data_IF_835870908354
#
_entry.id   IF_835870908354
#
_cell.length_a   1.000
_cell.length_b   1.000
_cell.length_c   1.000
_cell.angle_alpha   90.00
_cell.angle_beta   90.00
_cell.angle_gamma   90.00
#
_symmetry.space_group_name_H-M   'P 1'
#
loop_
_entity.id
_entity.type
_entity.pdbx_description
1 polymer ?
#
# COMPACT_ATOMS: atom_id res chain seq x y z
N UNK A 1 3.84 -23.64 13.97
CA UNK A 1 2.46 -22.40 14.19
C UNK A 1 2.95 -21.04 14.00
N UNK A 2 2.76 -20.60 12.64
CA UNK A 2 2.79 -19.05 12.23
C UNK A 2 1.89 -18.14 12.99
N UNK A 3 2.26 -17.81 14.26
CA UNK A 3 1.94 -16.53 15.45
C UNK A 3 1.65 -15.28 14.42
N UNK A 4 0.12 -15.30 14.24
CA UNK A 4 -0.05 -13.98 13.32
C UNK A 4 -0.27 -13.27 14.46
N UNK A 5 -0.02 -11.86 14.62
CA UNK A 5 -0.50 -10.45 15.30
C UNK A 5 -1.10 -9.63 14.69
N UNK A 6 -2.56 -9.92 15.04
CA UNK A 6 -3.85 -9.84 14.24
C UNK A 6 -4.24 -8.35 14.13
N UNK A 7 -3.46 -7.37 13.36
CA UNK A 7 -4.05 -5.95 13.66
C UNK A 7 -4.42 -6.09 12.27
N UNK A 8 -6.04 -6.44 11.94
CA UNK A 8 -6.62 -6.78 11.18
C UNK A 8 -6.65 -4.91 10.57
N UNK A 9 -6.44 -4.71 9.46
CA UNK A 9 -7.00 -3.45 8.86
C UNK A 9 -8.04 -3.88 8.01
N UNK A 10 -9.08 -3.66 7.85
CA UNK A 10 -9.74 -3.69 6.32
C UNK A 10 -9.43 -2.51 5.63
N UNK A 11 -9.22 -2.28 4.54
CA UNK A 11 -9.46 -1.71 3.07
C UNK A 11 -10.25 -2.44 2.29
N UNK A 12 -11.13 -1.45 1.02
CA UNK A 12 -12.08 -1.46 0.24
C UNK A 12 -11.87 -2.52 -0.53
N UNK A 13 -10.39 -3.96 -0.45
CA UNK A 13 -10.48 -4.54 -1.52
C UNK A 13 -9.99 -5.77 -0.29
N UNK A 14 -9.45 -6.04 0.77
CA UNK A 14 -8.65 -6.55 1.53
C UNK A 14 -8.11 -6.22 2.57
N UNK A 15 -7.79 -7.44 3.42
CA UNK A 15 -7.24 -6.75 4.85
C UNK A 15 -5.98 -7.47 4.92
N UNK A 16 -5.19 -6.80 5.95
CA UNK A 16 -3.30 -6.26 6.11
C UNK A 16 -3.55 -7.39 6.92
N UNK A 17 -2.09 -7.78 7.15
CA UNK A 17 -1.49 -8.54 8.00
C UNK A 17 0.04 -8.32 8.50
N UNK A 18 0.65 -7.79 9.76
CA UNK A 18 1.43 -7.73 9.80
C UNK A 18 2.52 -9.28 9.83
N UNK A 19 3.80 -9.58 9.41
CA UNK A 19 4.30 -10.70 9.45
C UNK A 19 6.30 -10.22 9.16
N UNK A 20 6.80 -10.96 9.80
CA UNK A 20 8.09 -11.56 9.49
C UNK A 20 8.80 -12.12 8.30
N UNK A 21 9.02 -11.43 7.38
CA UNK A 21 10.04 -12.42 5.87
C UNK A 21 11.11 -12.05 6.26
N UNK A 22 11.80 -13.30 6.24
CA UNK A 22 13.81 -12.74 5.66
C UNK A 22 13.94 -12.21 7.22
N UNK A 23 13.89 -12.26 8.19
CA UNK A 23 13.90 -11.40 9.42
C UNK A 23 13.70 -10.00 9.17
N UNK A 24 12.57 -9.61 8.36
CA UNK A 24 12.26 -8.01 8.59
C UNK A 24 10.37 -8.54 8.20
N UNK A 25 10.16 -7.24 9.13
CA UNK A 25 8.58 -6.98 9.09
C UNK A 25 7.73 -6.27 7.70
N UNK A 26 7.14 -6.97 7.63
CA UNK A 26 6.60 -6.61 6.07
C UNK A 26 4.75 -7.26 6.49
N UNK A 27 4.09 -5.91 5.39
CA UNK A 27 2.64 -6.01 5.65
C UNK A 27 2.25 -6.99 4.34
N UNK A 28 1.27 -7.63 4.77
CA UNK A 28 0.95 -8.87 3.88
C UNK A 28 -0.67 -8.56 3.77
N UNK A 29 -1.21 -7.87 2.61
CA UNK A 29 -2.85 -7.58 1.98
C UNK A 29 -3.13 -8.82 1.34
N UNK A 30 -4.03 -9.44 2.15
CA UNK A 30 -4.64 -10.34 1.19
C UNK A 30 -6.23 -9.71 0.19
N UNK A 31 -5.57 -9.87 -0.71
CA UNK A 31 -6.69 -9.26 -2.07
C UNK A 31 -8.51 -10.09 -1.80
N UNK A 32 -9.71 -9.33 -1.66
CA UNK A 32 -10.71 -10.35 -1.71
C UNK A 32 -11.42 -10.57 -2.86
N UNK A 33 -10.75 -10.05 -3.53
CA UNK A 33 -10.95 -9.43 -5.44
C UNK A 33 -11.19 -11.23 -5.81
N UNK A 34 -12.51 -11.87 -6.45
CA UNK A 34 -12.76 -13.52 -7.06
C UNK A 34 -12.37 -12.94 -8.34
N UNK A 35 -11.98 -13.77 -9.54
CA UNK A 35 -12.03 -13.71 -10.79
C UNK A 35 -13.86 -13.75 -11.14
N UNK A 36 -14.80 -13.93 -10.23
CA UNK A 36 -16.05 -13.96 -10.55
C UNK A 36 -16.94 -12.68 -10.27
N UNK A 37 -16.31 -11.77 -10.11
CA UNK A 37 -17.10 -10.56 -9.28
C UNK A 37 -17.38 -9.52 -10.59
N UNK A 38 -18.20 -8.69 -10.52
CA UNK A 38 -18.96 -7.56 -11.73
C UNK A 38 -17.48 -7.01 -12.20
N UNK A 39 -17.74 -6.82 -13.66
CA UNK A 39 -16.81 -6.02 -14.20
C UNK A 39 -16.19 -5.06 -13.13
N UNK A 40 -17.11 -4.41 -12.97
CA UNK A 40 -16.67 -2.80 -12.53
C UNK A 40 -15.73 -3.05 -10.86
N UNK A 41 -15.89 -4.64 -10.51
CA UNK A 41 -14.75 -5.01 -8.84
C UNK A 41 -14.13 -5.18 -9.51
N UNK A 42 -13.59 -6.14 -10.56
CA UNK A 42 -12.25 -6.58 -11.63
C UNK A 42 -11.67 -5.55 -11.76
N UNK A 43 -12.38 -4.26 -12.60
CA UNK A 43 -11.70 -3.36 -12.83
C UNK A 43 -10.64 -2.54 -11.74
N UNK A 44 -11.38 -1.67 -10.79
CA UNK A 44 -11.30 -1.47 -9.44
C UNK A 44 -10.01 -2.42 -8.82
N UNK A 45 -9.98 -3.42 -8.92
CA UNK A 45 -8.88 -4.45 -8.13
C UNK A 45 -7.83 -4.34 -9.25
N UNK A 46 -8.30 -4.21 -10.40
CA UNK A 46 -6.96 -4.54 -11.80
C UNK A 46 -6.08 -3.34 -11.15
N UNK A 47 -6.90 -2.04 -11.09
CA UNK A 47 -6.07 -0.73 -10.87
C UNK A 47 -5.58 -0.60 -9.49
N UNK A 48 -5.99 -1.02 -8.62
CA UNK A 48 -5.04 -1.39 -6.84
C UNK A 48 -3.96 -2.20 -7.56
N UNK A 49 -4.09 -3.29 -8.01
CA UNK A 49 -2.73 -3.95 -8.60
C UNK A 49 -1.77 -3.71 -8.88
N UNK A 50 -1.87 -2.52 -10.35
CA UNK A 50 -1.00 -1.44 -10.93
C UNK A 50 -0.69 -0.55 -10.17
N UNK A 51 -1.40 -0.06 -8.94
CA UNK A 51 -0.23 0.53 -7.96
C UNK A 51 0.06 0.22 -7.17
N UNK A 52 0.44 -0.94 -7.17
CA UNK A 52 1.76 -1.70 -6.51
C UNK A 52 2.88 -2.17 -7.73
N UNK A 53 2.73 -1.99 -8.57
CA UNK A 53 3.90 -2.15 -9.72
C UNK A 53 4.48 -0.94 -9.71
N UNK A 54 4.91 -0.30 -8.78
CA UNK A 54 5.37 1.23 -8.69
C UNK A 54 6.70 1.06 -8.77
N UNK A 55 8.16 1.97 -9.33
CA UNK A 55 9.16 1.99 -8.96
C UNK A 55 9.64 2.09 -7.78
N UNK A 56 10.67 1.54 -6.86
CA UNK A 56 11.67 1.90 -5.80
C UNK A 56 11.31 3.57 -5.57
N UNK A 57 10.67 4.30 -4.22
CA UNK A 57 10.41 5.59 -4.09
C UNK A 57 10.95 5.71 -2.47
N UNK A 58 11.06 6.23 -1.59
CA UNK A 58 11.12 6.92 -0.30
C UNK A 58 10.12 7.48 0.28
N UNK A 59 9.24 7.86 -0.95
CA UNK A 59 7.71 8.64 -0.31
C UNK A 59 6.78 7.38 -0.43
N UNK A 60 6.47 6.00 -1.54
CA UNK A 60 5.39 5.11 -1.65
C UNK A 60 5.89 3.82 -0.58
N UNK A 61 5.02 3.36 -0.42
CA UNK A 61 5.27 2.14 0.08
C UNK A 61 5.67 1.13 -0.89
N UNK A 62 6.78 0.28 -0.65
CA UNK A 62 7.49 -0.43 -1.99
C UNK A 62 6.94 -2.17 -1.40
N UNK A 63 6.49 -2.43 -2.82
CA UNK A 63 5.81 -3.81 -3.12
C UNK A 63 7.19 -4.75 -3.05
N UNK A 64 7.28 -5.68 -2.23
CA UNK A 64 8.71 -6.75 -2.05
C UNK A 64 8.32 -7.77 -3.05
N UNK A 65 6.84 -8.23 -3.20
CA UNK A 65 6.37 -9.73 -3.77
C UNK A 65 5.05 -9.68 -4.19
N UNK A 66 4.51 -10.15 -5.03
CA UNK A 66 3.10 -10.77 -5.17
C UNK A 66 3.09 -12.35 -5.09
N UNK A 67 2.05 -12.48 -4.22
CA UNK A 67 2.08 -14.47 -3.90
C UNK A 67 0.89 -14.40 -4.95
N UNK A 68 0.81 -15.50 -5.64
CA UNK A 68 -0.83 -16.18 -6.34
C UNK A 68 -1.56 -17.70 -5.45
N UNK A 69 -1.69 -17.82 -5.00
CA UNK A 69 -1.94 -19.07 -4.38
C UNK A 69 -3.79 -19.02 -4.45
N UNK A 70 -4.41 -19.56 -3.07
CA UNK A 70 -5.48 -19.68 -3.21
C UNK A 70 -6.61 -17.83 -3.31
N UNK A 71 -5.72 -17.34 -2.32
CA UNK A 71 -6.07 -15.99 -2.67
C UNK A 71 -4.47 -15.05 -3.41
N UNK A 72 -4.69 -14.19 -3.90
CA UNK A 72 -4.08 -13.22 -4.48
C UNK A 72 -3.19 -12.16 -3.26
N UNK A 73 -1.65 -12.29 -3.08
CA UNK A 73 -1.47 -11.64 -1.93
C UNK A 73 -0.60 -10.53 -2.57
N UNK A 74 -0.51 -9.33 -2.02
CA UNK A 74 0.63 -8.38 -1.97
C UNK A 74 1.37 -8.02 -0.77
N UNK A 75 2.23 -8.55 -0.77
CA UNK A 75 3.77 -8.33 0.13
C UNK A 75 4.66 -6.97 0.12
N UNK A 76 4.19 -6.21 0.78
CA UNK A 76 4.92 -5.10 1.02
C UNK A 76 6.10 -4.63 2.09
N UNK A 77 6.30 -3.62 2.11
CA UNK A 77 6.96 -3.25 3.35
C UNK A 77 6.42 -2.94 4.82
N UNK A 78 6.38 -3.31 5.79
CA UNK A 78 5.87 -2.38 6.92
C UNK A 78 6.12 -1.34 7.48
N UNK A 79 5.07 -0.38 7.37
CA UNK A 79 5.05 0.94 8.06
C UNK A 79 4.72 1.09 9.23
N UNK A 80 5.93 1.17 10.29
CA UNK A 80 5.27 1.57 11.77
C UNK A 80 4.81 2.81 11.93
N UNK A 81 3.94 2.55 12.75
CA UNK A 81 3.46 3.97 13.74
C UNK A 81 2.13 4.08 13.15
N UNK A 82 1.76 5.52 13.17
CA UNK A 82 0.07 5.45 12.84
C UNK A 82 -0.19 6.45 10.90
N UNK A 83 -1.04 5.72 10.60
CA UNK A 83 -1.72 7.05 9.15
C UNK A 83 -1.85 8.31 9.24
N UNK A 84 -1.74 9.09 8.93
CA UNK A 84 -2.06 10.54 8.78
C UNK A 84 -3.49 10.84 9.64
N UNK A 85 -4.38 9.99 8.89
CA UNK A 85 -5.51 10.39 9.27
C UNK A 85 -5.84 10.40 11.19
N UNK A 86 -5.05 8.98 11.18
CA UNK A 86 -5.19 8.57 12.95
C UNK A 86 -4.18 10.09 13.65
N UNK A 87 -3.33 10.63 12.92
CA UNK A 87 -2.70 11.44 13.67
C UNK A 87 -3.19 12.70 13.51
N UNK A 88 -4.23 13.01 12.59
CA UNK A 88 -5.25 14.25 12.34
C UNK A 88 -6.08 14.50 13.41
N UNK A 89 -6.81 12.98 13.70
CA UNK A 89 -7.64 12.64 14.57
C UNK A 89 -7.20 12.47 15.65
N UNK A 90 -6.15 12.41 16.60
CA UNK A 90 -6.04 12.13 17.58
C UNK A 90 -5.93 14.01 18.15
N UNK A 91 -6.39 14.47 19.24
CA UNK A 91 -6.70 15.32 19.88
C UNK A 91 -5.20 16.12 20.94
N UNK A 92 -4.76 14.76 20.84
CA UNK A 92 -3.40 14.82 21.67
C UNK A 92 -1.92 15.02 20.76
N UNK A 93 -1.93 15.27 19.37
CA UNK A 93 -1.21 15.27 18.56
C UNK A 93 -0.81 16.53 18.52
N UNK A 94 0.97 16.93 19.06
CA UNK A 94 0.87 18.27 19.00
C UNK A 94 1.98 18.35 17.93
N UNK A 95 1.72 18.86 16.73
CA UNK A 95 3.03 19.02 15.69
C UNK A 95 2.88 20.71 15.22
N UNK A 96 4.17 20.81 15.07
CA UNK A 96 4.52 22.54 14.98
C UNK A 96 4.03 22.53 13.68
N UNK A 97 4.21 24.31 13.24
CA UNK A 97 3.66 24.60 11.57
C UNK A 97 4.92 23.88 10.46
N UNK A 98 5.76 24.02 10.96
CA UNK A 98 7.26 23.66 10.51
C UNK A 98 7.01 21.90 9.83
N UNK A 99 6.62 20.88 11.17
CA UNK A 99 6.15 19.57 10.91
C UNK A 99 5.05 19.48 10.21
N UNK A 100 3.84 20.44 9.88
CA UNK A 100 2.92 20.59 8.86
C UNK A 100 3.34 20.70 7.34
N UNK A 101 4.47 21.32 7.38
CA UNK A 101 4.87 22.25 6.06
C UNK A 101 5.60 21.15 5.20
N UNK A 102 6.93 19.96 6.36
CA UNK A 102 6.90 18.83 5.72
C UNK A 102 6.08 17.93 5.14
N UNK A 103 5.20 17.91 5.97
CA UNK A 103 4.47 16.87 5.50
C UNK A 103 3.51 17.26 4.52
N UNK A 104 3.42 18.60 4.43
CA UNK A 104 2.89 18.53 2.83
C UNK A 104 3.85 18.87 1.78
N UNK A 105 5.00 19.20 2.47
CA UNK A 105 5.35 19.02 0.70
C UNK A 105 5.80 17.06 0.64
N UNK A 106 6.01 16.75 1.69
CA UNK A 106 5.96 14.76 1.55
C UNK A 106 4.71 14.15 0.73
N UNK A 107 3.72 14.95 0.65
CA UNK A 107 2.35 14.62 0.23
C UNK A 107 2.45 15.07 -1.21
N UNK A 108 2.86 16.40 -1.62
CA UNK A 108 3.54 16.56 -2.72
C UNK A 108 4.17 15.96 -3.89
N UNK A 109 5.44 15.67 -3.16
CA UNK A 109 6.36 14.37 -3.64
C UNK A 109 5.56 13.16 -3.99
N UNK A 110 5.10 12.45 -3.44
CA UNK A 110 3.86 11.58 -3.70
C UNK A 110 3.35 11.87 -5.07
N UNK A 111 2.54 13.07 -5.05
CA UNK A 111 1.84 13.46 -6.34
C UNK A 111 2.21 13.42 -7.38
N UNK A 112 3.34 14.19 -7.78
CA UNK A 112 5.12 14.15 -8.19
C UNK A 112 5.46 12.91 -8.84
N UNK A 113 5.81 11.98 -7.90
CA UNK A 113 5.94 10.69 -8.40
C UNK A 113 4.93 9.87 -8.33
N UNK A 114 3.93 9.85 -8.66
CA UNK A 114 2.80 8.75 -9.01
C UNK A 114 2.39 9.75 -10.57
N UNK A 115 2.13 10.87 -10.65
CA UNK A 115 2.36 11.55 -12.09
C UNK A 115 3.62 10.80 -12.99
N UNK A 116 4.65 10.90 -12.33
CA UNK A 116 5.56 10.63 -13.77
C UNK A 116 5.49 8.57 -13.35
N UNK A 117 5.11 8.27 -12.69
CA UNK A 117 5.06 7.13 -12.99
C UNK A 117 4.38 6.23 -13.37
N UNK A 118 2.64 6.81 -13.23
CA UNK A 118 1.88 6.23 -13.97
C UNK A 118 1.86 6.17 -15.82
N UNK A 119 2.43 7.10 -16.18
CA UNK A 119 3.32 7.40 -17.84
C UNK A 119 4.12 6.46 -18.21
N UNK A 120 5.18 5.36 -16.91
CA UNK A 120 5.55 4.16 -17.74
C UNK A 120 4.85 2.92 -17.58
N UNK A 121 4.12 2.40 -16.89
CA UNK A 121 3.38 1.53 -16.52
C UNK A 121 2.89 0.79 -18.24
N UNK A 122 2.32 2.11 -18.39
CA UNK A 122 1.96 1.59 -20.20
C UNK A 122 3.23 1.22 -21.21
N UNK A 123 4.09 1.21 -20.83
CA UNK A 123 5.49 0.98 -21.83
C UNK A 123 5.87 -0.60 -21.52
N UNK A 124 5.68 -0.91 -20.64
CA UNK A 124 5.96 -2.31 -20.06
C UNK A 124 5.15 -3.44 -20.40
N UNK A 125 4.21 -2.99 -21.52
CA UNK A 125 3.24 -4.38 -21.68
C UNK A 125 3.45 -4.27 -23.29
N UNK A 126 4.18 -3.70 -23.97
CA UNK A 126 5.02 -4.28 -25.37
C UNK A 126 6.47 -4.47 -25.69
N UNK A 127 6.49 -5.69 -25.14
CA UNK A 127 7.51 -6.56 -25.55
C UNK A 127 7.23 -8.15 -25.83
#
# INVERSE_FOLDING_TARGET
MLGYELSSREGGFGSVFRHVYNNRDVAIKHMHGSRHSSSSDFYSFCSELNAFRLPPSPFVVQTVAFTSGICMQVVTEFVEGRNLRQLINDDNWNTSDEERLLLGLQVNAIFYFLGNSSSKSFYLEKD
#
